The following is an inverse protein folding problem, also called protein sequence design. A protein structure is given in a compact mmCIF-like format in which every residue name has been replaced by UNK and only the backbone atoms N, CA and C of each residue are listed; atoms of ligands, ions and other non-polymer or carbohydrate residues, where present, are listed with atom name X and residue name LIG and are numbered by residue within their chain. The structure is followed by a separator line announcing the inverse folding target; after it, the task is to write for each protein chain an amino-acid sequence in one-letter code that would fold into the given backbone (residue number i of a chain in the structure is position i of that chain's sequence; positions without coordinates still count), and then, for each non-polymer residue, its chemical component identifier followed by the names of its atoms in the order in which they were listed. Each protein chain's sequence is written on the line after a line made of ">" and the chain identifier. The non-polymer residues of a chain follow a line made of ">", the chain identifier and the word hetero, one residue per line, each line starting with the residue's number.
data_IF_153839735192
#
_entry.id   IF_153839735192
#
_cell.length_a   1.000
_cell.length_b   1.000
_cell.length_c   1.000
_cell.angle_alpha   90.00
_cell.angle_beta   90.00
_cell.angle_gamma   90.00
#
_symmetry.space_group_name_H-M   'P 1'
#
loop_
_entity.id
_entity.type
_entity.pdbx_description
1 polymer ?
#
# COMPACT_ATOMS: atom_id res chain seq x y z
N UNK A 1 -1.49 15.18 -15.70
CA UNK A 1 -1.80 13.90 -15.00
C UNK A 1 -1.65 13.74 -13.57
N UNK A 2 -2.09 13.47 -12.62
CA UNK A 2 -1.61 13.64 -11.12
C UNK A 2 -0.08 12.92 -11.12
N UNK A 3 0.57 13.45 -10.95
CA UNK A 3 2.20 12.64 -10.29
C UNK A 3 2.48 12.96 -9.21
N UNK A 4 1.42 11.85 -8.56
CA UNK A 4 2.12 11.47 -7.00
C UNK A 4 1.25 10.53 -6.90
N UNK A 5 1.90 9.32 -7.29
CA UNK A 5 1.17 8.23 -7.61
C UNK A 5 2.05 7.49 -6.65
N UNK A 6 1.94 6.85 -5.20
CA UNK A 6 3.07 6.32 -4.14
C UNK A 6 3.79 5.30 -5.00
N UNK A 7 5.29 6.01 -5.25
CA UNK A 7 6.00 4.55 -5.75
C UNK A 7 5.76 3.54 -5.11
N UNK A 8 5.92 3.32 -3.52
CA UNK A 8 6.22 1.92 -2.20
C UNK A 8 4.59 1.26 -2.86
N UNK A 9 3.57 1.91 -3.24
CA UNK A 9 2.29 1.13 -3.10
C UNK A 9 2.56 0.68 -4.37
N UNK A 10 3.07 1.59 -5.94
CA UNK A 10 3.04 0.73 -7.37
C UNK A 10 3.95 -0.25 -6.89
N UNK A 11 4.80 -0.44 -6.73
CA UNK A 11 5.90 -1.43 -6.84
C UNK A 11 5.34 -2.57 -6.12
N UNK A 12 5.03 -2.54 -4.55
CA UNK A 12 4.12 -3.91 -3.94
C UNK A 12 2.73 -4.45 -4.84
N UNK A 13 2.32 -3.25 -5.08
CA UNK A 13 1.10 -3.56 -6.27
C UNK A 13 1.75 -4.93 -7.76
N UNK A 14 2.78 -3.95 -8.13
CA UNK A 14 3.34 -4.86 -9.32
C UNK A 14 4.16 -5.98 -9.08
N UNK A 15 5.09 -6.08 -7.50
CA UNK A 15 4.97 -7.25 -6.98
C UNK A 15 3.80 -8.21 -6.81
N UNK A 16 3.12 -8.10 -6.24
CA UNK A 16 2.12 -8.62 -6.05
C UNK A 16 1.13 -9.27 -7.17
N UNK A 17 1.25 -8.42 -8.31
CA UNK A 17 0.70 -8.82 -9.62
C UNK A 17 1.13 -9.90 -10.47
N UNK A 18 3.04 -9.90 -10.34
CA UNK A 18 4.14 -10.64 -10.99
C UNK A 18 3.94 -12.00 -10.20
N UNK A 19 3.63 -12.07 -8.84
CA UNK A 19 3.44 -13.26 -8.16
C UNK A 19 1.50 -13.74 -8.60
N UNK A 20 1.29 -13.59 -10.07
CA UNK A 20 0.36 -14.10 -10.12
C UNK A 20 -1.06 -13.78 -9.59
N UNK A 21 -1.17 -13.27 -8.54
CA UNK A 21 -2.19 -13.03 -7.70
C UNK A 21 -3.84 -11.96 -8.26
N UNK A 22 -4.94 -12.78 -8.19
CA UNK A 22 -6.21 -11.92 -8.76
C UNK A 22 -5.55 -10.57 -8.54
N UNK A 23 -6.39 -9.46 -9.23
CA UNK A 23 -6.17 -7.99 -9.42
C UNK A 23 -6.88 -7.99 -7.91
N UNK A 24 -8.27 -8.58 -7.64
CA UNK A 24 -9.18 -7.63 -6.58
C UNK A 24 -7.93 -7.80 -5.43
N UNK A 25 -7.52 -9.17 -5.16
CA UNK A 25 -7.47 -9.50 -4.10
C UNK A 25 -5.38 -8.09 -3.68
N UNK A 26 -4.77 -8.11 -4.95
CA UNK A 26 -3.96 -6.89 -4.75
C UNK A 26 -4.20 -5.98 -4.84
N UNK A 27 -5.22 -5.33 -5.27
CA UNK A 27 -5.90 -4.27 -4.77
C UNK A 27 -6.17 -4.42 -3.11
N UNK A 28 -7.53 -5.16 -2.50
CA UNK A 28 -7.37 -5.04 -1.21
C UNK A 28 -5.70 -5.25 -0.38
N UNK A 29 -4.85 -5.64 -0.83
CA UNK A 29 -3.65 -5.95 -0.15
C UNK A 29 -3.22 -4.41 -0.05
N UNK A 30 -3.08 -3.83 -1.43
CA UNK A 30 -2.58 -2.42 -0.80
C UNK A 30 -3.66 -1.59 0.01
N UNK A 31 -4.77 -1.74 0.28
CA UNK A 31 -5.47 -1.05 0.60
C UNK A 31 -5.70 -1.33 2.23
N UNK A 32 -5.37 -2.42 2.80
CA UNK A 32 -4.75 -2.78 3.66
C UNK A 32 -3.63 -2.20 4.87
N UNK A 33 -2.70 -2.28 3.47
CA UNK A 33 -1.09 -2.00 3.80
C UNK A 33 -1.46 -0.09 3.84
N UNK A 34 -1.97 0.55 3.47
CA UNK A 34 -2.54 1.77 3.86
C UNK A 34 -3.28 1.79 5.20
N UNK A 35 -3.86 1.20 5.40
CA UNK A 35 -5.00 1.42 6.38
C UNK A 35 -4.13 1.01 7.54
N UNK A 36 -3.04 0.14 7.71
CA UNK A 36 -2.22 -0.18 8.19
C UNK A 36 -1.21 0.92 8.96
N UNK A 37 -0.87 2.14 7.86
CA UNK A 37 -0.02 3.06 8.06
C UNK A 37 -0.74 4.25 8.93
N UNK A 38 -2.16 4.50 8.75
CA UNK A 38 -2.72 5.03 9.09
C UNK A 38 -3.35 5.01 10.16
N UNK A 39 -2.95 3.58 10.50
CA UNK A 39 -3.57 3.04 12.52
C UNK A 39 -2.49 3.66 12.55
N UNK A 40 -1.31 3.06 12.39
CA UNK A 40 -0.07 2.83 13.24
C UNK A 40 0.54 4.73 13.65
N UNK A 41 0.34 5.69 12.54
CA UNK A 41 -0.15 6.89 12.70
C UNK A 41 -0.66 7.79 13.53
N UNK A 42 -2.02 6.90 13.51
CA UNK A 42 -2.66 7.67 14.34
C UNK A 42 -2.77 7.20 15.57
N UNK A 43 -2.95 5.77 15.87
CA UNK A 43 -2.86 5.35 17.21
C UNK A 43 -1.85 5.17 18.27
N UNK A 44 -0.54 5.35 17.72
CA UNK A 44 1.04 4.89 18.01
C UNK A 44 1.56 6.22 17.95
N UNK A 45 1.02 7.70 17.38
CA UNK A 45 1.85 8.90 17.17
C UNK A 45 2.83 8.10 16.51
N UNK A 46 3.25 7.39 15.88
CA UNK A 46 4.83 6.88 15.35
C UNK A 46 4.30 7.45 14.09
N UNK A 47 5.42 8.40 13.68
CA UNK A 47 5.58 8.82 12.50
C UNK A 47 5.37 7.68 11.35
N UNK A 48 5.22 7.20 10.06
CA UNK A 48 5.31 6.31 9.26
C UNK A 48 6.75 6.12 8.95
N UNK A 49 7.36 4.64 9.10
CA UNK A 49 8.57 4.15 9.06
C UNK A 49 8.49 3.89 7.85
N UNK A 50 9.69 4.28 6.77
CA UNK A 50 9.35 4.06 5.54
C UNK A 50 10.06 2.69 5.56
#
# INVERSE_FOLDING_TARGET
>A
MRKNANARIRSYYEKKRKEGKPYKVVVIACANKLLHHIFAILQKGQPYQD
#
